data_IF_280942705120
#
_entry.id   IF_280942705120
#
_cell.length_a   1.000
_cell.length_b   1.000
_cell.length_c   1.000
_cell.angle_alpha   90.00
_cell.angle_beta   90.00
_cell.angle_gamma   90.00
#
_symmetry.space_group_name_H-M   'P 1'
#
loop_
_entity.id
_entity.type
_entity.pdbx_description
1 polymer ?
#
# COMPACT_ATOMS: atom_id res chain seq x y z
N UNK A 1 -14.18 47.87 -27.46
CA UNK A 1 -12.99 47.53 -26.43
C UNK A 1 -13.48 46.70 -25.39
N UNK A 2 -13.77 45.37 -26.11
CA UNK A 2 -14.15 44.48 -25.17
C UNK A 2 -14.46 43.11 -26.17
N UNK A 3 -13.41 42.50 -27.03
CA UNK A 3 -12.51 41.98 -27.65
C UNK A 3 -11.81 40.77 -27.23
N UNK A 4 -11.51 41.67 -26.80
CA UNK A 4 -9.76 40.50 -26.23
C UNK A 4 -9.88 39.93 -24.90
N UNK A 5 -11.46 39.24 -24.20
CA UNK A 5 -10.88 38.24 -22.86
C UNK A 5 -11.94 36.71 -23.31
N UNK A 6 -12.34 36.71 -25.26
CA UNK A 6 -12.99 35.06 -25.62
C UNK A 6 -12.28 33.76 -25.87
N UNK A 7 -10.52 33.83 -25.86
CA UNK A 7 -9.62 33.30 -26.50
C UNK A 7 -8.98 32.50 -25.60
N UNK A 8 -9.16 32.52 -23.82
CA UNK A 8 -8.28 31.99 -23.36
C UNK A 8 -8.92 30.83 -22.42
N UNK A 9 -9.83 30.75 -22.59
CA UNK A 9 -10.79 29.18 -22.34
C UNK A 9 -11.05 28.49 -23.24
N UNK A 10 -10.21 28.13 -23.74
CA UNK A 10 -10.55 26.64 -24.86
C UNK A 10 -9.49 25.72 -24.36
N UNK A 11 -9.27 24.96 -23.49
CA UNK A 11 -8.77 23.81 -24.01
C UNK A 11 -7.73 23.10 -22.33
N UNK A 12 -8.35 23.61 -21.12
CA UNK A 12 -7.93 22.42 -20.18
C UNK A 12 -8.78 21.68 -20.10
N UNK A 13 -8.56 20.96 -20.81
CA UNK A 13 -9.60 19.46 -20.85
C UNK A 13 -8.85 19.06 -19.16
N UNK A 14 -9.48 19.04 -18.34
CA UNK A 14 -9.44 18.32 -16.86
C UNK A 14 -8.57 17.41 -17.13
N UNK A 15 -7.58 16.94 -17.07
CA UNK A 15 -6.91 15.53 -17.17
C UNK A 15 -7.59 14.73 -15.88
N UNK A 16 -8.20 13.61 -16.41
CA UNK A 16 -8.55 12.61 -15.21
C UNK A 16 -7.79 12.48 -13.94
N UNK A 17 -7.81 12.38 -13.30
CA UNK A 17 -6.88 12.34 -11.83
C UNK A 17 -7.47 11.14 -10.62
N UNK A 18 -7.14 9.81 -10.73
CA UNK A 18 -7.75 8.71 -10.12
C UNK A 18 -6.95 8.95 -8.98
N UNK A 19 -7.76 8.73 -7.97
CA UNK A 19 -7.29 8.87 -6.17
C UNK A 19 -7.06 7.66 -5.99
N UNK A 20 -5.87 7.00 -5.40
CA UNK A 20 -5.54 5.62 -4.92
C UNK A 20 -5.48 5.70 -3.05
N UNK A 21 -6.34 5.08 -2.41
CA UNK A 21 -5.89 4.69 -1.18
C UNK A 21 -5.31 4.03 -0.99
N UNK A 22 -3.60 3.43 -0.24
CA UNK A 22 -3.43 2.93 -0.44
C UNK A 22 -2.91 2.19 1.23
N UNK A 23 -3.35 1.50 1.95
CA UNK A 23 -3.89 0.89 3.05
C UNK A 23 -3.05 -0.45 3.41
N UNK A 24 -1.98 -0.40 4.55
CA UNK A 24 -1.55 -1.66 4.85
C UNK A 24 -2.42 -2.75 5.93
N UNK A 25 -2.23 -4.29 5.83
CA UNK A 25 -2.60 -4.49 6.92
C UNK A 25 -2.36 -4.51 8.15
N UNK A 26 -3.42 -4.53 8.94
CA UNK A 26 -3.54 -4.41 10.50
C UNK A 26 -2.49 -5.12 11.07
N UNK A 27 -1.86 -5.01 12.74
CA UNK A 27 -1.04 -5.44 13.34
C UNK A 27 -1.79 -7.77 12.98
N UNK A 28 -0.63 -8.26 12.65
CA UNK A 28 -0.64 -9.37 12.44
C UNK A 28 -0.50 -9.93 14.04
N UNK A 29 -1.50 -11.27 14.10
CA UNK A 29 -1.54 -12.29 15.45
C UNK A 29 -0.22 -13.05 15.36
N UNK A 30 0.72 -12.76 17.26
CA UNK A 30 1.15 -13.17 17.14
C UNK A 30 1.49 -14.96 17.00
N UNK A 31 0.82 -15.24 17.09
CA UNK A 31 0.53 -17.27 17.19
C UNK A 31 -0.19 -17.59 15.88
N UNK A 32 -0.73 -16.57 14.75
CA UNK A 32 -1.27 -16.80 13.81
C UNK A 32 -0.86 -15.88 12.80
N UNK A 33 0.06 -15.99 12.23
CA UNK A 33 0.85 -15.64 10.95
C UNK A 33 -0.25 -14.75 10.04
N UNK A 34 -1.66 -15.38 9.43
CA UNK A 34 -2.73 -14.93 8.74
C UNK A 34 -4.25 -14.72 9.21
N UNK A 35 -3.78 -14.11 10.98
CA UNK A 35 -4.59 -13.51 11.35
C UNK A 35 -4.41 -12.14 11.59
N UNK A 36 -4.96 -10.95 12.06
CA UNK A 36 -5.39 -10.06 12.93
C UNK A 36 -5.31 -10.47 13.66
N UNK A 37 -4.20 -9.69 14.86
CA UNK A 37 -4.62 -9.74 16.45
C UNK A 37 -6.14 -8.87 16.35
N UNK A 38 -6.23 -8.85 17.92
CA UNK A 38 -7.28 -8.04 18.06
C UNK A 38 -7.47 -6.57 18.08
N UNK A 39 -5.72 -5.66 18.76
CA UNK A 39 -5.28 -4.96 17.93
C UNK A 39 -5.89 -4.60 16.60
N UNK A 40 -4.87 -5.34 15.89
CA UNK A 40 -4.88 -4.90 14.17
C UNK A 40 -6.49 -4.85 13.54
N UNK A 41 -7.42 -5.83 14.05
CA UNK A 41 -8.82 -5.54 13.71
C UNK A 41 -8.97 -4.23 14.04
N UNK A 42 -8.66 -3.71 15.68
CA UNK A 42 -9.24 -2.11 16.06
C UNK A 42 -8.70 -1.17 15.16
N UNK A 43 -7.46 -1.30 14.76
CA UNK A 43 -6.92 -0.57 14.11
C UNK A 43 -6.87 -0.14 12.60
N UNK A 44 -7.78 -0.72 11.91
CA UNK A 44 -8.22 -1.43 10.41
C UNK A 44 -10.01 -0.64 11.06
N UNK A 45 -10.45 -1.16 11.74
CA UNK A 45 -11.97 -0.15 12.10
C UNK A 45 -11.55 1.40 12.39
N UNK A 46 -10.11 1.58 13.26
CA UNK A 46 -10.50 2.97 13.20
C UNK A 46 -9.96 3.83 11.55
N UNK A 47 -9.42 3.18 10.78
CA UNK A 47 -9.25 3.38 9.57
C UNK A 47 -10.56 3.75 8.93
N UNK A 48 -11.07 2.72 9.41
CA UNK A 48 -12.36 2.91 8.56
C UNK A 48 -13.68 4.15 9.11
N UNK A 49 -13.11 4.48 10.13
CA UNK A 49 -13.80 5.49 10.87
C UNK A 49 -13.53 6.91 10.61
N UNK A 50 -12.30 7.08 10.96
CA UNK A 50 -11.38 8.28 10.75
C UNK A 50 -11.87 9.14 9.58
N UNK A 51 -12.18 8.74 8.40
CA UNK A 51 -12.55 9.44 7.47
C UNK A 51 -11.40 9.85 6.22
N UNK A 52 -9.82 9.46 6.76
CA UNK A 52 -9.11 9.25 6.05
C UNK A 52 -9.12 8.56 4.85
N UNK A 53 -9.57 8.14 4.50
CA UNK A 53 -10.42 7.17 3.10
C UNK A 53 -11.84 6.95 3.07
N UNK A 54 -11.95 8.04 2.10
CA UNK A 54 -13.61 8.54 1.59
C UNK A 54 -13.61 8.12 0.34
N UNK A 55 -15.15 8.28 -0.23
CA UNK A 55 -15.68 7.70 -1.40
C UNK A 55 -15.02 6.57 -2.33
N UNK A 56 -14.55 5.68 -1.63
CA UNK A 56 -14.13 4.27 -2.17
C UNK A 56 -15.59 3.43 -2.17
N UNK A 57 -15.61 2.71 -3.33
CA UNK A 57 -16.74 2.08 -3.96
C UNK A 57 -16.24 0.50 -4.00
N UNK A 58 -14.49 0.38 -4.38
CA UNK A 58 -13.82 -0.29 -4.74
C UNK A 58 -12.88 -1.29 -3.85
N UNK A 59 -12.48 -1.93 -3.82
CA UNK A 59 -11.25 -2.02 -2.92
C UNK A 59 -10.46 -3.62 -3.80
N UNK A 60 -9.18 -3.01 -3.89
CA UNK A 60 -8.37 -3.97 -4.52
C UNK A 60 -7.71 -4.25 -3.53
N UNK A 61 -7.59 -5.80 -3.27
CA UNK A 61 -7.33 -6.56 -2.33
C UNK A 61 -5.93 -7.53 -2.71
N UNK A 62 -4.88 -7.70 -1.98
CA UNK A 62 -3.93 -8.80 -1.64
C UNK A 62 -4.46 -9.96 -1.41
N UNK A 63 -4.06 -11.28 -1.43
CA UNK A 63 -4.64 -12.55 -1.77
C UNK A 63 -4.58 -13.61 -0.64
N UNK A 64 -3.57 -12.68 0.29
CA UNK A 64 -3.28 -13.33 1.75
C UNK A 64 -4.65 -13.18 1.97
N UNK A 65 -4.77 -14.05 3.41
CA UNK A 65 -5.98 -14.18 4.51
C UNK A 65 -6.25 -12.47 5.32
N UNK A 66 -4.41 -12.12 5.61
CA UNK A 66 -4.34 -10.76 6.55
C UNK A 66 -5.21 -10.17 5.89
N UNK A 67 -4.55 -9.30 4.54
CA UNK A 67 -5.10 -8.73 3.46
C UNK A 67 -6.36 -8.40 2.99
N UNK A 68 -7.15 -9.73 3.10
CA UNK A 68 -8.73 -10.08 2.69
C UNK A 68 -9.23 -9.70 4.17
N UNK A 69 -8.90 -10.22 5.03
CA UNK A 69 -9.44 -9.99 6.59
C UNK A 69 -9.49 -8.49 6.88
N UNK A 70 -8.57 -7.46 6.30
CA UNK A 70 -8.45 -6.13 6.56
C UNK A 70 -9.52 -5.45 5.75
N UNK A 71 -9.50 -6.04 4.14
CA UNK A 71 -10.16 -5.27 3.07
C UNK A 71 -11.50 -6.08 3.35
N UNK A 72 -11.81 -6.68 4.35
CA UNK A 72 -13.31 -7.11 4.35
C UNK A 72 -14.27 -6.16 5.82
N UNK A 73 -13.18 -5.64 6.73
CA UNK A 73 -13.39 -4.84 7.72
C UNK A 73 -14.24 -3.50 6.91
N UNK A 74 -12.95 -2.81 6.13
CA UNK A 74 -12.91 -2.00 5.29
C UNK A 74 -14.47 -1.46 4.37
N UNK A 75 -14.48 -2.80 3.69
CA UNK A 75 -15.78 -3.60 2.94
C UNK A 75 -16.78 -2.99 3.82
N UNK A 76 -17.28 -3.71 4.86
CA UNK A 76 -18.32 -3.68 5.43
C UNK A 76 -18.57 -2.16 6.05
N UNK A 77 -17.44 -1.39 6.24
CA UNK A 77 -17.88 0.59 6.38
C UNK A 77 -18.24 1.32 5.26
N UNK A 78 -17.69 0.60 4.20
CA UNK A 78 -17.54 1.78 3.27
C UNK A 78 -18.86 0.94 2.29
N UNK A 79 -19.26 0.01 2.42
CA UNK A 79 -20.38 -0.62 1.28
C UNK A 79 -19.50 -1.08 0.19
N UNK A 80 -18.31 -1.12 0.32
CA UNK A 80 -17.82 -0.84 -1.06
C UNK A 80 -17.11 -2.76 -1.41
N UNK A 81 -17.28 -3.64 -2.90
CA UNK A 81 -17.04 -3.98 -3.77
C UNK A 81 -15.32 -4.51 -3.62
N UNK A 82 -14.74 -6.06 -3.05
CA UNK A 82 -13.61 -6.25 -2.59
C UNK A 82 -13.48 -7.56 -4.08
N UNK A 83 -12.26 -7.01 -4.72
CA UNK A 83 -11.44 -7.52 -5.77
C UNK A 83 -10.39 -7.87 -5.81
N UNK A 84 -10.10 -9.27 -5.68
CA UNK A 84 -8.72 -10.02 -5.17
C UNK A 84 -8.10 -9.86 -6.54
N UNK A 85 -6.18 -9.46 -6.05
CA UNK A 85 -5.49 -9.31 -6.86
C UNK A 85 -4.08 -10.04 -6.83
N UNK A 86 -3.65 -11.13 -6.98
CA UNK A 86 -2.60 -11.73 -6.88
C UNK A 86 -1.12 -10.75 -6.68
N UNK A 87 -1.47 -9.92 -7.72
CA UNK A 87 -0.23 -8.84 -8.07
C UNK A 87 -0.43 -8.22 -7.14
N UNK A 88 -1.04 -7.88 -6.42
CA UNK A 88 -0.92 -7.26 -5.38
C UNK A 88 -0.42 -8.05 -3.34
N UNK A 89 0.07 -9.13 -3.82
CA UNK A 89 0.84 -9.57 -2.84
C UNK A 89 2.04 -8.59 -2.32
N UNK A 90 2.60 -9.16 -1.09
CA UNK A 90 3.64 -9.19 -0.46
C UNK A 90 4.74 -9.66 -1.52
N UNK A 91 6.02 -9.18 -0.98
CA UNK A 91 7.12 -9.85 -1.44
C UNK A 91 7.43 -11.42 -1.34
N UNK A 92 7.74 -12.13 -1.94
CA UNK A 92 7.83 -13.55 -1.86
C UNK A 92 9.52 -13.62 -1.92
N UNK A 93 9.33 -14.11 -0.50
CA UNK A 93 10.64 -13.76 0.09
C UNK A 93 11.35 -15.36 -0.46
N UNK A 94 10.42 -16.68 -0.48
CA UNK A 94 10.91 -17.59 -1.00
C UNK A 94 10.45 -18.96 0.33
N UNK A 95 11.98 -19.77 0.56
CA UNK A 95 11.99 -20.97 1.66
C UNK A 95 11.43 -20.02 3.09
N UNK A 96 10.31 -20.21 3.56
CA UNK A 96 10.20 -19.63 5.14
C UNK A 96 11.20 -19.86 6.36
N UNK A 97 12.02 -20.82 6.50
CA UNK A 97 13.28 -20.99 7.27
C UNK A 97 14.31 -20.19 7.03
N UNK A 98 14.65 -19.29 6.11
CA UNK A 98 15.27 -18.29 5.88
C UNK A 98 14.64 -17.42 5.62
N UNK A 99 13.88 -16.38 6.03
CA UNK A 99 13.38 -15.55 5.05
C UNK A 99 13.82 -14.55 5.48
N UNK A 100 14.64 -14.30 7.01
CA UNK A 100 15.36 -13.41 7.76
C UNK A 100 17.01 -12.87 6.87
N UNK A 101 17.25 -14.22 6.77
CA UNK A 101 18.66 -14.07 5.67
C UNK A 101 18.59 -13.34 4.68
N UNK A 102 17.05 -13.74 3.34
CA UNK A 102 17.03 -12.99 2.44
C UNK A 102 16.65 -11.87 2.73
N UNK A 103 15.89 -11.51 3.40
CA UNK A 103 15.40 -10.38 3.14
C UNK A 103 16.71 -9.35 3.73
N UNK A 104 17.64 -9.52 4.55
CA UNK A 104 18.32 -9.00 4.77
C UNK A 104 19.64 -8.95 4.08
N UNK A 105 19.84 -9.87 3.07
CA UNK A 105 20.57 -9.66 1.80
C UNK A 105 19.39 -9.13 0.47
N UNK A 106 18.45 -8.75 0.74
CA UNK A 106 17.90 -7.88 -0.79
C UNK A 106 18.20 -6.61 0.15
N UNK A 107 17.96 -6.06 1.55
CA UNK A 107 17.98 -5.21 1.77
C UNK A 107 20.10 -4.60 1.37
N UNK A 108 20.39 -5.23 1.17
CA UNK A 108 21.56 -4.67 0.79
C UNK A 108 21.61 -5.00 -0.86
N UNK A 109 21.35 -5.29 -1.32
CA UNK A 109 20.92 -5.67 -2.77
C UNK A 109 20.12 -5.92 -3.50
N UNK A 110 18.71 -4.92 -3.62
CA UNK A 110 17.27 -5.04 -4.41
C UNK A 110 17.38 -5.84 -5.29
N UNK A 111 18.50 -5.92 -5.89
CA UNK A 111 18.30 -7.33 -7.19
C UNK A 111 18.29 -8.45 -6.39
N UNK A 112 18.80 -8.81 -5.76
CA UNK A 112 19.14 -10.22 -4.92
C UNK A 112 17.73 -10.78 -5.23
N UNK A 113 17.81 -12.61 -5.24
CA UNK A 113 16.45 -13.24 -5.47
C UNK A 113 16.81 -14.21 -4.72
N UNK A 114 15.97 -15.26 -4.25
CA UNK A 114 16.39 -16.29 -3.61
C UNK A 114 15.91 -17.25 -4.64
N UNK A 115 16.18 -18.60 -4.62
CA UNK A 115 15.80 -19.59 -5.33
C UNK A 115 13.96 -19.90 -5.71
N UNK A 116 13.42 -19.41 -4.47
CA UNK A 116 12.01 -19.82 -4.89
C UNK A 116 10.90 -18.39 -4.77
N UNK A 117 11.94 -17.60 -4.79
CA UNK A 117 11.26 -15.82 -4.04
C UNK A 117 11.17 -15.14 -5.92
N UNK A 118 11.07 -13.75 -5.31
CA UNK A 118 11.14 -12.53 -6.09
C UNK A 118 12.54 -11.78 -5.36
N UNK A 119 13.22 -10.47 -6.32
CA UNK A 119 14.48 -9.77 -5.56
C UNK A 119 12.94 -8.13 -5.27
N UNK A 120 13.64 -7.39 -4.17
CA UNK A 120 12.75 -5.98 -4.28
C UNK A 120 12.38 -5.45 -5.41
N UNK A 121 13.39 -5.69 -6.62
CA UNK A 121 13.12 -4.85 -7.48
C UNK A 121 11.94 -5.34 -8.59
N UNK A 122 12.11 -6.76 -8.80
CA UNK A 122 10.93 -7.64 -9.01
C UNK A 122 9.75 -7.61 -8.33
N UNK A 123 9.58 -7.64 -7.31
CA UNK A 123 8.37 -7.01 -6.07
C UNK A 123 7.75 -5.64 -7.06
N UNK A 124 8.31 -5.11 -6.89
CA UNK A 124 8.22 -3.68 -7.15
C UNK A 124 7.41 -3.37 -8.67
N UNK A 125 7.72 -4.00 -9.46
CA UNK A 125 8.18 -4.27 -10.67
C UNK A 125 6.77 -4.22 -11.21
N UNK A 126 6.53 -5.65 -10.42
CA UNK A 126 5.20 -6.47 -10.54
C UNK A 126 3.98 -5.58 -9.84
N UNK A 127 4.21 -5.26 -8.63
CA UNK A 127 3.10 -3.99 -7.66
C UNK A 127 3.04 -3.21 -8.90
N UNK A 128 3.93 -2.33 -9.36
CA UNK A 128 3.87 -0.99 -10.26
C UNK A 128 2.60 -1.15 -11.11
N UNK A 129 3.11 -2.68 -12.08
CA UNK A 129 2.45 -2.88 -12.91
C UNK A 129 1.02 -3.28 -13.10
N UNK A 130 0.99 -3.83 -11.43
CA UNK A 130 -0.71 -4.13 -11.52
C UNK A 130 -1.04 -2.72 -11.27
N UNK A 131 -0.88 -1.72 -10.46
CA UNK A 131 -1.47 -0.39 -10.38
C UNK A 131 -1.56 0.18 -11.19
N UNK A 132 -0.66 0.37 -12.32
CA UNK A 132 -0.65 1.09 -13.42
C UNK A 132 -2.37 0.37 -14.37
N UNK A 133 -2.43 -1.15 -14.05
CA UNK A 133 -3.55 -1.96 -15.11
C UNK A 133 -4.86 -1.37 -13.97
N UNK A 134 -5.05 -1.57 -12.67
CA UNK A 134 -6.05 -0.85 -11.98
C UNK A 134 -6.19 0.28 -12.21
N UNK A 135 -5.85 1.09 -12.12
CA UNK A 135 -5.76 2.98 -12.25
C UNK A 135 -6.30 2.88 -13.64
N UNK A 136 -5.84 2.01 -14.66
CA UNK A 136 -5.59 2.37 -16.33
C UNK A 136 -7.82 2.09 -16.48
N UNK A 137 -8.31 1.38 -15.51
CA UNK A 137 -9.58 1.28 -15.71
C UNK A 137 -10.83 2.20 -14.72
N UNK A 138 -10.13 2.92 -14.14
CA UNK A 138 -10.37 3.79 -13.25
C UNK A 138 -10.41 4.97 -13.24
N UNK A 139 -9.84 5.85 -14.73
CA UNK A 139 -10.14 7.13 -14.64
C UNK A 139 -10.73 7.87 -14.51
N UNK A 140 -10.49 8.85 -13.51
CA UNK A 140 -11.47 9.71 -12.72
C UNK A 140 -11.67 9.44 -11.24
N UNK A 141 -11.83 7.96 -11.06
CA UNK A 141 -12.44 7.44 -10.23
C UNK A 141 -11.96 7.26 -8.60
N UNK A 142 -12.15 6.84 -7.73
CA UNK A 142 -11.80 6.82 -6.00
C UNK A 142 -11.80 5.59 -5.88
N UNK A 143 -10.56 4.48 -5.52
CA UNK A 143 -10.63 3.30 -4.97
C UNK A 143 -9.52 3.04 -3.70
N UNK A 144 -9.50 2.43 -3.39
CA UNK A 144 -8.71 1.79 -2.30
C UNK A 144 -7.63 0.35 -2.71
N UNK A 145 -6.58 0.29 -2.52
CA UNK A 145 -5.81 -1.00 -2.59
C UNK A 145 -5.27 -1.38 -1.12
N UNK A 146 -5.41 -2.45 -0.88
CA UNK A 146 -4.87 -3.48 0.68
C UNK A 146 -3.94 -4.66 0.18
N UNK A 147 -3.24 -4.25 1.02
CA UNK A 147 -1.15 -5.18 0.54
C UNK A 147 -1.05 -4.96 2.04
N UNK A 148 0.54 -5.50 1.74
CA UNK A 148 0.87 -5.34 3.01
C UNK A 148 2.11 -4.48 3.44
N UNK A 149 2.70 -4.27 4.72
CA UNK A 149 3.49 -3.01 4.61
C UNK A 149 5.03 -3.09 3.70
N UNK A 150 5.72 -4.28 3.78
CA UNK A 150 6.70 -4.12 2.42
C UNK A 150 6.58 -3.88 1.10
N UNK A 151 5.73 -4.23 0.89
CA UNK A 151 4.95 -3.94 -1.18
C UNK A 151 4.80 -2.31 -1.16
N UNK A 152 4.12 -2.11 -0.01
CA UNK A 152 3.83 -0.70 0.36
C UNK A 152 4.67 0.19 0.15
N UNK A 153 5.95 0.03 1.05
CA UNK A 153 6.98 0.26 1.15
C UNK A 153 7.96 1.00 0.33
N UNK A 154 7.65 -0.30 -0.73
CA UNK A 154 8.56 -0.37 -1.87
C UNK A 154 8.32 0.69 -3.35
N UNK A 155 6.98 0.30 -3.48
CA UNK A 155 6.05 1.38 -3.91
C UNK A 155 5.91 2.62 -3.80
N UNK A 156 5.81 2.97 -2.26
CA UNK A 156 6.22 4.24 -2.04
C UNK A 156 7.84 4.81 -2.78
N UNK A 157 8.46 3.74 -2.08
CA UNK A 157 9.72 4.44 -2.54
C UNK A 157 10.30 4.88 -4.28
N UNK A 158 9.11 3.84 -5.03
CA UNK A 158 9.40 4.07 -6.50
C UNK A 158 8.65 5.70 -6.60
N UNK A 159 7.44 5.65 -5.98
CA UNK A 159 6.94 6.92 -6.39
C UNK A 159 7.71 8.37 -6.23
N UNK A 160 8.20 8.26 -5.15
CA UNK A 160 8.75 9.37 -4.20
C UNK A 160 10.56 9.44 -5.08
N UNK A 161 10.78 8.40 -5.63
CA UNK A 161 12.45 8.33 -6.16
C UNK A 161 13.58 8.02 -5.07
N UNK A 162 12.74 7.92 -3.23
CA UNK A 162 13.77 7.69 -1.65
C UNK A 162 14.32 6.13 -2.41
N UNK A 163 15.66 6.54 -1.64
CA UNK A 163 15.78 4.82 -1.44
C UNK A 163 15.88 4.20 -0.63
N UNK A 164 15.63 3.23 -0.79
CA UNK A 164 15.21 1.69 0.47
C UNK A 164 16.11 1.86 1.67
N UNK A 165 15.30 1.72 2.73
CA UNK A 165 16.15 1.94 4.04
C UNK A 165 15.57 1.24 4.80
N UNK A 166 16.08 -0.02 5.40
CA UNK A 166 15.09 -0.90 6.45
C UNK A 166 14.61 -0.39 7.41
N UNK A 167 15.57 0.66 8.06
CA UNK A 167 14.89 1.24 9.41
C UNK A 167 13.92 2.10 9.19
N UNK A 168 13.55 2.85 7.89
CA UNK A 168 12.52 3.87 7.49
C UNK A 168 11.11 2.04 7.53
N UNK A 169 11.75 1.13 6.54
CA UNK A 169 10.51 0.42 6.43
C UNK A 169 9.85 -0.50 7.90
N UNK A 170 10.98 -0.64 8.98
CA UNK A 170 10.98 -1.28 10.43
C UNK A 170 9.72 0.14 11.05
N UNK A 171 10.37 1.68 10.84
CA UNK A 171 9.54 2.10 11.52
C UNK A 171 8.13 2.47 10.53
N UNK A 172 8.02 1.67 9.45
CA UNK A 172 6.26 1.69 9.10
C UNK A 172 5.26 1.08 9.89
N UNK A 173 3.93 2.04 9.58
CA UNK A 173 2.77 1.75 10.49
C UNK A 173 2.41 0.18 9.78
N UNK A 174 1.93 -0.45 10.95
CA UNK A 174 0.20 -1.33 10.59
C UNK A 174 -0.88 -0.55 10.43
N UNK A 175 -1.57 -1.27 9.48
CA UNK A 175 -2.47 -0.41 9.27
C UNK A 175 -2.43 1.21 9.27
N UNK A 176 -1.40 1.63 8.13
CA UNK A 176 -1.08 2.45 7.82
C UNK A 176 -2.12 2.87 6.18
N UNK A 177 -2.07 4.54 5.95
CA UNK A 177 -2.59 4.55 4.91
C UNK A 177 -2.58 5.53 4.45
N UNK A 178 -1.63 6.01 3.25
CA UNK A 178 -1.11 6.39 2.13
C UNK A 178 -2.29 7.08 1.12
N UNK A 179 -2.34 8.19 0.53
CA UNK A 179 -2.78 7.98 -0.67
C UNK A 179 -2.16 8.95 -1.88
N UNK A 180 -2.32 8.34 -3.35
CA UNK A 180 -1.75 8.73 -4.43
C UNK A 180 -2.58 9.15 -5.65
N UNK A 181 -2.01 10.53 -6.07
CA UNK A 181 -2.97 10.53 -7.46
C UNK A 181 -2.25 9.78 -8.57
N UNK A 182 -2.63 9.35 -9.59
CA UNK A 182 -2.44 9.04 -11.06
C UNK A 182 -3.26 9.66 -12.19
N UNK A 183 -2.18 10.07 -12.54
CA UNK A 183 -2.45 11.17 -13.81
C UNK A 183 -1.88 10.90 -14.80
N UNK A 184 -1.76 11.49 -16.22
CA UNK A 184 -0.89 12.03 -17.53
C UNK A 184 0.56 12.07 -17.36
N UNK A 185 1.22 12.60 -15.57
CA UNK A 185 2.51 12.85 -15.26
C UNK A 185 3.18 11.10 -14.69
N UNK A 186 2.32 10.40 -14.66
CA UNK A 186 2.46 9.33 -14.35
C UNK A 186 1.97 9.24 -12.25
N UNK A 187 2.27 8.70 -11.37
CA UNK A 187 1.98 9.09 -10.04
C UNK A 187 2.75 9.56 -9.22
N UNK A 188 2.27 10.32 -7.98
CA UNK A 188 2.76 11.13 -7.40
C UNK A 188 1.53 10.95 -5.96
N UNK A 189 2.32 11.67 -5.21
CA UNK A 189 1.79 10.96 -3.42
C UNK A 189 1.23 12.61 -3.04
N UNK A 190 0.10 12.30 -2.61
CA UNK A 190 -1.01 13.20 -2.07
C UNK A 190 -0.52 13.14 -0.06
N UNK A 191 -0.64 12.35 0.07
CA UNK A 191 -0.44 11.61 1.68
C UNK A 191 0.41 10.64 1.43
N UNK A 192 1.50 10.71 2.26
CA UNK A 192 2.39 9.68 3.12
C UNK A 192 1.88 8.53 3.88
N UNK A 193 2.31 7.71 3.47
CA UNK A 193 1.98 6.32 4.44
C UNK A 193 1.78 7.30 6.04
N UNK A 194 0.92 6.87 6.70
CA UNK A 194 0.46 7.45 8.14
C UNK A 194 -0.45 6.61 9.04
N UNK A 195 -0.25 6.53 9.90
CA UNK A 195 -0.76 5.25 11.31
C UNK A 195 -1.02 6.65 12.37
N UNK A 196 -0.67 7.61 12.34
CA UNK A 196 -1.27 8.30 14.00
C UNK A 196 -2.41 8.71 13.98
N UNK A 197 -2.75 8.86 13.45
CA UNK A 197 -4.47 8.94 13.68
C UNK A 197 -4.79 7.83 14.68
N UNK A 198 -4.27 6.86 14.10
CA UNK A 198 -4.67 5.15 15.19
C UNK A 198 -4.75 5.88 16.67
N UNK A 199 -5.87 5.08 17.68
CA UNK A 199 -5.46 5.16 19.09
C UNK A 199 -4.21 4.65 19.96
N UNK A 200 -4.05 3.11 19.10
CA UNK A 200 -2.77 2.15 19.36
C UNK A 200 -2.12 1.98 18.18
N UNK A 201 -1.06 3.08 17.88
CA UNK A 201 -0.78 2.63 16.44
C UNK A 201 0.56 1.87 16.49
N UNK A 202 1.00 0.89 16.03
CA UNK A 202 2.01 -0.12 15.73
C UNK A 202 2.89 0.09 14.40
N UNK A 203 4.14 0.03 14.68
CA UNK A 203 5.18 -0.21 13.52
C UNK A 203 5.21 -1.64 12.83
N UNK A 204 6.16 -1.90 12.11
CA UNK A 204 6.05 -2.99 11.17
C UNK A 204 7.49 -4.09 12.06
N UNK A 205 8.26 -3.19 13.12
CA UNK A 205 9.00 -3.69 14.33
C UNK A 205 8.79 -4.65 15.25
N UNK A 206 7.38 -3.81 15.87
CA UNK A 206 6.78 -4.13 16.69
C UNK A 206 6.61 -5.78 16.58
N UNK A 207 6.01 -6.15 15.28
CA UNK A 207 5.88 -7.82 15.11
C UNK A 207 7.41 -8.57 14.82
N UNK A 208 8.62 -8.10 15.53
CA UNK A 208 9.82 -8.61 15.18
C UNK A 208 10.15 -8.72 16.94
N UNK A 209 10.82 -9.56 17.34
CA UNK A 209 11.82 -9.82 18.12
C UNK A 209 12.94 -8.31 18.09
N UNK A 210 13.33 -8.17 19.95
CA UNK A 210 14.25 -6.94 19.47
C UNK A 210 15.68 -7.93 19.24
N UNK A 211 16.32 -6.34 18.50
CA UNK A 211 17.09 -7.32 17.63
C UNK A 211 17.32 -8.13 16.40
N UNK A 212 15.83 -7.95 15.89
CA UNK A 212 15.77 -9.17 14.68
C UNK A 212 16.69 -9.21 13.78
N UNK A 213 16.80 -7.61 13.62
CA UNK A 213 17.78 -6.75 12.23
C UNK A 213 18.64 -6.32 12.45
N UNK A 214 19.62 -6.76 13.88
CA UNK A 214 20.66 -6.13 14.16
C UNK A 214 21.88 -7.20 14.00
#
# INVERSE_FOLDING_TARGET
MFEYIQERETGSRLTPRTMVYLVTTGETDKEDSNKLSDRGENQVVEIALSRVVAGVRTIYSASSKLAMSTSKILSDEFRAKIQKRDCLDDVNLGNESEQREILLKMWENEEYESSDGESFALARERFGMCMNEITSKHSGDVFAVVTHPLIAFLFHSMVTAAPLDIESWLSSGNASCASYEYSRKGWSVVMPPDNSYLSDPTSVADGYPEGHFD
#
